data_IF_454427951869
#
_entry.id   IF_454427951869
#
_cell.length_a   1.000
_cell.length_b   1.000
_cell.length_c   1.000
_cell.angle_alpha   90.00
_cell.angle_beta   90.00
_cell.angle_gamma   90.00
#
_symmetry.space_group_name_H-M   'P 1'
#
loop_
_entity.id
_entity.type
_entity.pdbx_description
1 polymer ?
#
# COMPACT_ATOMS: atom_id res chain seq x y z
N UNK A 1 -14.84 24.00 16.90
CA UNK A 1 -15.15 23.42 18.03
C UNK A 1 -15.13 21.63 17.65
N UNK A 2 -15.84 20.90 16.35
CA UNK A 2 -15.71 19.83 16.14
C UNK A 2 -14.53 19.32 16.05
N UNK A 3 -13.87 19.96 15.53
CA UNK A 3 -12.04 19.02 15.42
C UNK A 3 -11.51 19.35 16.40
N UNK A 4 -11.49 20.04 17.47
CA UNK A 4 -10.95 19.50 18.99
C UNK A 4 -11.55 18.57 19.33
N UNK A 5 -12.71 18.28 19.21
CA UNK A 5 -13.53 17.08 20.11
C UNK A 5 -13.00 15.55 19.83
N UNK A 6 -13.02 15.67 18.19
CA UNK A 6 -13.07 14.23 17.31
C UNK A 6 -11.20 14.37 17.40
N UNK A 7 -10.31 15.12 17.92
CA UNK A 7 -8.59 15.19 17.77
C UNK A 7 -8.56 14.34 19.45
N UNK A 8 -9.42 14.65 20.54
CA UNK A 8 -8.75 14.32 21.60
C UNK A 8 -9.17 13.09 21.94
N UNK A 9 -10.15 12.17 21.11
CA UNK A 9 -10.55 10.75 21.43
C UNK A 9 -9.26 10.05 21.07
N UNK A 10 -8.96 10.30 19.78
CA UNK A 10 -7.37 9.66 18.80
C UNK A 10 -6.27 9.58 19.97
N UNK A 11 -5.99 10.82 20.79
CA UNK A 11 -4.94 11.17 21.13
C UNK A 11 -4.93 10.01 22.82
N UNK A 12 -5.84 9.20 22.51
CA UNK A 12 -5.69 8.44 24.09
C UNK A 12 -4.71 7.45 23.64
N UNK A 13 -4.41 6.85 23.01
CA UNK A 13 -3.49 5.84 22.63
C UNK A 13 -1.77 6.36 22.45
N UNK A 14 -1.40 7.14 22.96
CA UNK A 14 -0.43 8.16 22.90
C UNK A 14 0.84 8.29 21.61
N UNK A 15 -0.20 8.19 20.60
CA UNK A 15 0.89 8.45 19.32
C UNK A 15 -0.41 8.86 18.70
N UNK A 16 -0.12 9.80 17.80
CA UNK A 16 -0.85 10.65 16.71
C UNK A 16 -1.01 10.13 15.59
N UNK A 17 -2.38 9.92 15.10
CA UNK A 17 -2.29 9.09 13.91
C UNK A 17 -1.50 10.10 12.67
N UNK A 18 -1.43 11.16 13.07
CA UNK A 18 -0.37 11.73 11.49
C UNK A 18 1.26 10.96 11.94
N UNK A 19 1.34 10.46 12.64
CA UNK A 19 2.73 9.78 13.08
C UNK A 19 3.12 8.48 12.69
N UNK A 20 1.44 7.82 13.04
CA UNK A 20 1.06 6.46 12.69
C UNK A 20 1.13 6.21 11.01
N UNK A 21 0.45 7.25 10.33
CA UNK A 21 0.36 7.09 8.84
C UNK A 21 1.67 7.37 7.87
N UNK A 22 2.64 8.86 8.48
CA UNK A 22 3.25 9.25 8.05
C UNK A 22 4.29 8.00 8.06
N UNK A 23 4.75 6.74 8.96
CA UNK A 23 5.74 6.04 9.32
C UNK A 23 4.83 5.20 8.35
N UNK A 24 3.35 4.50 8.11
CA UNK A 24 2.79 3.50 7.87
C UNK A 24 2.91 3.45 6.22
N UNK A 25 3.45 4.14 5.18
CA UNK A 25 3.66 4.16 3.88
C UNK A 25 5.11 3.60 3.70
N UNK A 26 6.38 3.97 4.68
CA UNK A 26 7.71 3.81 4.41
C UNK A 26 7.92 2.57 4.30
N UNK A 27 7.15 1.20 4.59
CA UNK A 27 7.91 -0.09 4.23
C UNK A 27 7.38 0.04 2.40
N UNK A 28 6.38 -0.05 2.27
CA UNK A 28 6.48 -0.22 0.99
C UNK A 28 7.13 0.77 -0.46
N UNK A 29 7.47 2.10 0.23
CA UNK A 29 8.73 2.39 -0.96
C UNK A 29 9.91 2.17 -0.43
N UNK A 30 10.26 1.44 0.67
CA UNK A 30 11.77 1.13 0.88
C UNK A 30 11.62 -0.56 0.31
N UNK A 31 10.45 -1.32 0.09
CA UNK A 31 10.59 -2.28 -1.06
C UNK A 31 10.26 -2.01 -2.05
N UNK A 32 9.70 -1.28 -2.98
CA UNK A 32 9.62 -1.08 -4.19
C UNK A 32 11.19 -0.39 -4.49
N UNK A 33 12.45 0.57 -3.40
CA UNK A 33 13.65 0.88 -3.76
C UNK A 33 14.14 -0.48 -3.84
N UNK A 34 13.99 -1.19 -3.10
CA UNK A 34 15.29 -2.77 -3.18
C UNK A 34 14.72 -3.85 -4.39
N UNK A 35 13.12 -3.70 -4.70
CA UNK A 35 13.10 -4.55 -5.68
C UNK A 35 13.36 -3.83 -6.82
N UNK A 36 13.92 -2.09 -7.42
CA UNK A 36 14.22 -1.82 -8.31
C UNK A 36 15.50 -1.82 -8.35
N UNK A 37 16.25 -1.56 -7.54
CA UNK A 37 17.77 -2.15 -7.20
C UNK A 37 18.09 -3.61 -7.87
N UNK A 38 17.69 -4.52 -8.02
CA UNK A 38 17.30 -5.56 -7.92
C UNK A 38 17.20 -6.04 -8.94
N UNK A 39 16.12 -5.15 -10.08
CA UNK A 39 15.49 -4.96 -11.56
C UNK A 39 17.10 -4.32 -12.61
N UNK A 40 17.61 -3.39 -11.38
CA UNK A 40 18.50 -3.00 -11.96
C UNK A 40 19.67 -3.43 -12.53
N UNK A 41 19.92 -4.06 -11.37
CA UNK A 41 21.59 -5.41 -11.09
C UNK A 41 21.18 -6.50 -11.91
N UNK A 42 19.95 -6.63 -12.54
CA UNK A 42 19.72 -7.92 -13.17
C UNK A 42 19.46 -9.23 -12.26
N UNK A 43 19.34 -9.20 -10.55
CA UNK A 43 19.27 -10.12 -10.25
C UNK A 43 17.46 -10.49 -9.95
N UNK A 44 16.85 -9.90 -10.10
CA UNK A 44 15.33 -10.11 -10.56
C UNK A 44 15.12 -9.06 -11.18
N UNK A 45 13.47 -9.73 -11.78
CA UNK A 45 12.70 -8.84 -13.04
C UNK A 45 11.45 -9.25 -12.32
N UNK A 46 10.38 -8.09 -12.24
CA UNK A 46 8.84 -8.40 -12.30
C UNK A 46 8.13 -7.15 -11.81
N UNK A 47 7.11 -6.27 -12.85
CA UNK A 47 7.11 -5.18 -12.56
C UNK A 47 5.66 -5.86 -11.72
N UNK A 48 5.03 -6.39 -11.54
CA UNK A 48 3.56 -6.81 -10.73
C UNK A 48 3.43 -6.85 -9.12
N UNK A 49 4.70 -6.87 -8.43
CA UNK A 49 5.26 -6.68 -7.04
C UNK A 49 4.91 -5.12 -6.45
N UNK A 50 6.33 -4.43 -7.64
CA UNK A 50 6.26 -2.92 -7.44
C UNK A 50 4.69 -2.39 -8.00
N UNK A 51 3.82 -2.68 -8.57
CA UNK A 51 3.14 -2.31 -8.63
C UNK A 51 1.56 -2.26 -7.77
N UNK A 52 2.03 -3.51 -7.41
CA UNK A 52 1.25 -3.84 -5.82
C UNK A 52 1.79 -2.76 -4.52
N UNK A 53 2.85 -2.76 -4.31
CA UNK A 53 3.42 -1.85 -3.08
C UNK A 53 3.40 -0.21 -3.61
N UNK A 54 2.89 -0.01 -5.05
CA UNK A 54 2.83 1.10 -5.13
C UNK A 54 1.41 1.74 -5.33
N UNK A 55 1.05 1.10 -5.54
CA UNK A 55 -0.61 1.22 -5.15
C UNK A 55 -0.93 1.49 -3.34
N UNK A 56 -0.20 0.12 -2.44
CA UNK A 56 -0.25 0.19 -1.38
C UNK A 56 0.22 0.93 -0.78
N UNK A 57 1.27 2.20 -1.00
CA UNK A 57 2.02 3.57 -0.75
C UNK A 57 0.89 4.59 -0.97
N UNK A 58 0.10 4.21 -1.96
CA UNK A 58 -0.60 5.53 -2.49
C UNK A 58 -2.13 5.13 -1.50
N UNK A 59 -2.25 4.38 -1.51
CA UNK A 59 -3.33 3.89 -0.29
C UNK A 59 -3.11 4.45 1.33
N UNK A 60 -2.25 4.15 1.65
CA UNK A 60 -1.50 5.10 2.69
C UNK A 60 -1.30 6.47 2.81
N UNK A 61 -1.17 7.02 1.34
CA UNK A 61 -0.60 8.52 1.45
C UNK A 61 -2.09 9.39 1.25
N UNK A 62 -3.35 8.76 0.88
CA UNK A 62 -4.49 8.72 0.88
C UNK A 62 -5.10 9.17 2.65
N UNK A 63 -4.75 7.77 3.71
CA UNK A 63 -5.53 8.01 4.77
C UNK A 63 -4.24 8.73 5.51
N UNK A 64 -3.06 8.95 5.57
CA UNK A 64 -2.56 10.43 6.32
C UNK A 64 -3.19 11.76 5.16
N UNK A 65 -3.40 11.71 4.59
CA UNK A 65 -4.28 13.11 3.67
C UNK A 65 -5.79 13.35 4.43
N UNK A 66 -6.18 12.55 4.80
CA UNK A 66 -7.79 12.08 5.41
C UNK A 66 -7.15 13.08 7.12
N UNK A 67 -6.37 12.10 7.49
CA UNK A 67 -5.99 12.93 8.52
C UNK A 67 -5.82 14.35 8.73
N UNK A 68 -5.00 14.68 8.08
CA UNK A 68 -4.32 16.06 8.22
C UNK A 68 -5.50 17.00 7.64
N UNK A 69 -6.75 16.46 6.83
CA UNK A 69 -7.83 16.90 6.23
C UNK A 69 -8.88 17.28 7.92
N UNK A 70 -8.26 16.13 8.75
CA UNK A 70 -9.58 16.08 10.26
C UNK A 70 -8.84 16.86 11.15
N UNK A 71 -7.14 17.80 10.86
CA UNK A 71 -6.56 18.74 12.27
C UNK A 71 -5.25 17.65 12.28
N UNK A 72 -4.81 16.33 11.95
CA UNK A 72 -3.92 15.42 12.34
C UNK A 72 -2.39 16.15 12.64
N UNK A 73 -2.36 17.51 11.71
CA UNK A 73 -1.08 18.15 11.31
C UNK A 73 -1.19 19.26 12.43
N UNK A 74 -1.98 19.47 12.78
CA UNK A 74 -1.80 20.93 13.68
C UNK A 74 -0.50 20.68 14.82
N UNK A 75 -0.08 20.32 15.20
CA UNK A 75 1.00 19.80 16.39
C UNK A 75 2.41 20.04 15.39
N UNK A 76 3.54 20.97 15.93
CA UNK A 76 4.55 21.02 15.01
C UNK A 76 5.23 19.47 15.70
N UNK A 77 5.26 19.68 16.49
CA UNK A 77 6.25 19.11 17.80
C UNK A 77 6.08 17.11 17.07
N UNK A 78 4.27 16.85 17.06
CA UNK A 78 4.12 15.57 15.74
C UNK A 78 4.87 15.09 14.63
N UNK A 79 4.99 16.50 13.75
CA UNK A 79 5.28 16.46 12.83
C UNK A 79 6.99 16.64 12.98
N UNK A 80 7.30 17.05 13.47
CA UNK A 80 9.03 17.21 13.03
C UNK A 80 9.32 15.57 13.80
N UNK A 81 8.55 14.94 14.85
CA UNK A 81 8.82 13.73 15.25
C UNK A 81 8.60 12.73 14.09
N UNK A 82 7.29 12.73 13.25
CA UNK A 82 6.78 11.43 12.47
C UNK A 82 8.19 11.94 11.07
N UNK A 83 8.51 12.78 10.86
CA UNK A 83 9.28 13.51 9.44
C UNK A 83 10.68 12.55 9.88
N UNK A 84 11.40 12.77 11.22
CA UNK A 84 12.64 11.99 11.22
C UNK A 84 12.49 10.26 11.70
N UNK A 85 11.71 10.30 12.27
CA UNK A 85 10.95 8.87 12.21
C UNK A 85 11.25 7.92 11.19
N UNK A 86 10.00 8.63 10.03
CA UNK A 86 9.66 7.80 8.59
C UNK A 86 11.48 8.34 7.79
N UNK A 87 12.50 8.53 8.13
CA UNK A 87 13.37 8.98 7.51
C UNK A 87 15.13 7.74 8.20
N UNK A 88 14.57 7.27 9.43
CA UNK A 88 15.02 6.77 10.50
C UNK A 88 14.66 5.34 9.95
N UNK A 89 13.37 5.43 9.97
CA UNK A 89 12.01 3.75 9.19
C UNK A 89 12.62 3.26 8.07
N UNK A 90 12.45 4.23 7.05
CA UNK A 90 13.12 4.49 5.61
C UNK A 90 14.24 3.07 5.83
N UNK A 91 15.65 3.52 6.35
CA UNK A 91 16.75 3.15 6.18
C UNK A 91 16.81 1.74 6.65
N UNK A 92 16.20 1.19 8.35
CA UNK A 92 15.96 0.22 8.57
C UNK A 92 14.94 -0.91 8.14
N UNK A 93 13.68 -0.54 7.59
CA UNK A 93 13.40 -1.44 6.67
C UNK A 93 13.94 -1.57 5.32
N UNK A 94 14.36 -0.89 4.49
CA UNK A 94 15.48 -1.04 3.37
C UNK A 94 16.10 -1.94 3.90
N UNK A 95 17.54 -1.95 4.85
CA UNK A 95 18.57 -2.91 5.19
C UNK A 95 17.30 -4.41 5.72
N UNK A 96 16.39 -4.11 6.11
CA UNK A 96 15.81 -5.42 6.85
C UNK A 96 15.22 -6.39 5.31
N UNK A 97 14.67 -4.94 4.55
CA UNK A 97 14.59 -6.36 3.33
C UNK A 97 15.70 -6.64 2.72
N UNK A 98 16.77 -5.95 2.14
CA UNK A 98 17.94 -6.33 1.55
C UNK A 98 18.87 -7.90 2.26
N UNK A 99 18.25 -8.19 3.59
CA UNK A 99 18.59 -8.84 4.59
C UNK A 99 17.73 -10.15 4.44
N UNK A 100 16.09 -10.10 4.25
CA UNK A 100 15.44 -10.94 4.54
C UNK A 100 14.12 -10.31 4.15
N UNK A 101 13.45 -10.50 3.19
CA UNK A 101 12.14 -9.92 2.94
C UNK A 101 10.98 -10.69 3.69
N UNK A 102 11.37 -11.99 3.64
CA UNK A 102 10.53 -12.65 4.58
C UNK A 102 10.21 -12.14 5.67
N UNK A 103 11.51 -11.44 6.44
CA UNK A 103 11.21 -10.78 7.82
C UNK A 103 10.89 -9.54 7.68
N UNK A 104 11.08 -8.55 6.48
CA UNK A 104 10.28 -7.61 6.14
C UNK A 104 9.08 -7.63 5.93
N UNK A 105 8.33 -8.42 5.34
CA UNK A 105 6.82 -8.64 5.21
C UNK A 105 6.01 -9.08 6.38
N UNK A 106 7.06 -9.88 7.39
CA UNK A 106 6.27 -10.10 8.04
C UNK A 106 6.12 -8.75 9.43
N UNK A 107 7.06 -7.91 9.24
CA UNK A 107 7.12 -6.96 10.36
C UNK A 107 6.38 -5.98 9.45
N UNK A 108 6.02 -5.87 8.46
CA UNK A 108 4.75 -4.82 8.05
C UNK A 108 3.36 -5.79 8.44
N UNK A 109 3.44 -6.90 8.26
CA UNK A 109 1.99 -7.47 8.32
C UNK A 109 1.56 -7.03 10.04
N UNK A 110 2.28 -7.60 11.16
CA UNK A 110 2.41 -6.60 12.59
C UNK A 110 2.09 -5.25 12.83
N UNK A 111 2.59 -4.53 11.92
CA UNK A 111 2.21 -3.35 11.53
C UNK A 111 0.83 -3.12 10.95
N UNK A 112 0.39 -3.97 10.37
CA UNK A 112 -1.22 -3.68 9.65
C UNK A 112 -2.15 -4.39 10.58
N UNK A 113 -1.78 -5.56 11.05
CA UNK A 113 -2.85 -6.17 12.01
C UNK A 113 -2.45 -5.14 13.18
N UNK A 114 -1.65 -4.32 13.90
CA UNK A 114 -1.93 -3.52 14.52
C UNK A 114 -2.92 -1.93 14.14
N UNK A 115 -3.35 -1.95 12.95
CA UNK A 115 -3.60 -0.76 12.71
C UNK A 115 -4.84 -0.68 12.42
N UNK A 116 -5.19 -2.49 11.93
CA UNK A 116 -6.79 -2.87 11.79
C UNK A 116 -7.45 -3.05 13.00
N UNK A 117 -6.51 -3.05 13.92
CA UNK A 117 -7.26 -3.47 15.49
C UNK A 117 -7.40 -1.70 15.79
N UNK A 118 -6.91 -1.24 15.72
CA UNK A 118 -6.73 0.20 16.04
C UNK A 118 -7.91 1.02 15.09
N UNK A 119 -8.38 0.95 14.16
CA UNK A 119 -9.18 1.48 13.41
C UNK A 119 -10.62 0.79 14.05
N UNK A 120 -10.62 -0.30 13.84
CA UNK A 120 -11.71 -1.05 14.64
C UNK A 120 -12.40 -0.55 15.93
N UNK A 121 -11.87 -0.43 16.94
CA UNK A 121 -11.74 0.17 18.18
C UNK A 121 -12.22 1.50 18.04
N UNK A 122 -11.53 2.42 17.33
CA UNK A 122 -11.38 3.61 17.34
C UNK A 122 -13.02 4.00 16.33
N UNK A 123 -13.20 3.00 15.20
CA UNK A 123 -14.79 3.28 14.78
C UNK A 123 -16.13 2.87 15.32
N UNK A 124 -15.74 1.61 15.92
CA UNK A 124 -16.80 0.99 17.08
C UNK A 124 -17.16 2.18 18.08
N UNK A 125 -16.24 2.35 18.68
CA UNK A 125 -16.53 3.20 19.85
C UNK A 125 -16.78 4.56 19.93
N UNK A 126 -16.60 4.99 18.58
CA UNK A 126 -16.63 6.55 18.36
C UNK A 126 -18.26 6.75 17.02
N UNK A 127 -19.08 5.02 17.01
CA UNK A 127 -19.66 5.21 15.62
C UNK A 127 -21.15 6.10 15.43
N UNK A 128 -21.21 6.29 17.21
CA UNK A 128 -22.06 7.29 16.96
C UNK A 128 -22.56 8.92 16.36
N UNK A 129 -21.40 9.21 16.92
CA UNK A 129 -20.39 10.67 17.26
C UNK A 129 -19.91 10.69 15.43
N UNK A 130 -19.31 9.77 14.84
CA UNK A 130 -18.68 9.72 13.54
C UNK A 130 -19.71 9.97 12.03
N UNK A 131 -21.06 9.08 12.50
CA UNK A 131 -22.09 9.28 11.65
C UNK A 131 -22.50 10.12 11.46
N UNK A 132 -22.35 11.20 12.50
CA UNK A 132 -23.10 12.68 12.58
C UNK A 132 -22.26 13.80 11.81
N UNK A 133 -20.98 12.87 11.46
CA UNK A 133 -19.95 14.18 10.84
C UNK A 133 -19.71 13.91 9.05
N UNK A 134 -19.89 14.93 8.20
CA UNK A 134 -19.56 14.38 6.89
C UNK A 134 -18.21 13.73 6.53
N UNK A 135 -17.92 13.27 5.43
CA UNK A 135 -16.42 12.93 5.11
C UNK A 135 -15.64 14.24 4.59
N UNK A 136 -14.22 14.08 5.09
CA UNK A 136 -13.10 15.18 4.54
C UNK A 136 -13.50 14.83 2.99
N UNK A 137 -13.36 15.88 2.12
CA UNK A 137 -13.28 15.95 0.71
C UNK A 137 -12.33 14.81 -0.41
N UNK A 138 -11.50 14.89 0.52
CA UNK A 138 -10.43 13.93 -0.27
C UNK A 138 -10.26 12.17 0.23
N UNK A 139 -11.23 12.20 1.12
CA UNK A 139 -11.67 10.31 1.58
C UNK A 139 -13.09 10.46 -0.02
N UNK A 140 -13.69 11.11 -0.03
CA UNK A 140 -14.62 11.26 -1.31
C UNK A 140 -13.90 10.87 -2.35
N UNK A 141 -13.18 11.88 -2.38
CA UNK A 141 -11.86 11.53 -3.70
C UNK A 141 -11.68 10.49 -4.23
N UNK A 142 -10.75 9.80 -2.71
CA UNK A 142 -10.14 8.39 -2.86
C UNK A 142 -10.95 7.58 -3.21
N UNK A 143 -12.02 7.39 -2.37
CA UNK A 143 -12.76 6.48 -2.44
C UNK A 143 -14.10 6.32 -3.23
N UNK A 144 -14.46 7.62 -3.92
CA UNK A 144 -16.08 7.54 -4.74
C UNK A 144 -15.63 7.86 -6.08
N UNK A 145 -14.72 8.76 -6.68
CA UNK A 145 -15.08 10.18 -7.38
C UNK A 145 -13.63 10.06 -8.23
N UNK A 146 -12.62 9.86 -7.85
CA UNK A 146 -11.00 9.81 -8.03
C UNK A 146 -11.02 8.67 -9.05
N UNK A 147 -9.48 8.71 -9.46
CA UNK A 147 -9.06 7.55 -10.38
C UNK A 147 -8.68 6.08 -9.39
N UNK A 148 -10.16 5.13 -9.98
CA UNK A 148 -9.59 3.88 -8.89
C UNK A 148 -8.38 2.91 -9.45
N UNK A 149 -7.79 3.52 -10.06
CA UNK A 149 -6.52 2.36 -10.82
C UNK A 149 -5.46 1.72 -9.79
N UNK A 150 -5.49 2.70 -9.05
CA UNK A 150 -4.37 2.13 -7.87
C UNK A 150 -5.33 1.43 -6.28
N UNK A 151 -6.48 2.26 -6.04
CA UNK A 151 -7.33 1.40 -5.50
C UNK A 151 -8.09 -0.05 -5.95
N UNK A 152 -7.99 -0.21 -7.02
CA UNK A 152 -8.09 -1.62 -7.22
C UNK A 152 -7.22 -2.49 -7.41
N UNK A 153 -5.76 -2.10 -7.59
CA UNK A 153 -5.08 -2.44 -8.05
C UNK A 153 -4.51 -3.46 -6.61
N UNK A 154 -4.13 -2.47 -5.23
CA UNK A 154 -4.03 -3.04 -4.15
C UNK A 154 -5.05 -3.65 -3.27
N UNK A 155 -6.14 -4.52 -3.65
CA UNK A 155 -7.46 -5.27 -3.66
C UNK A 155 -6.34 -6.91 -4.11
N UNK A 156 -5.54 -7.05 -4.05
CA UNK A 156 -4.76 -8.71 -4.96
C UNK A 156 -5.71 -9.75 -4.48
N UNK A 157 -5.99 -9.78 -3.08
CA UNK A 157 -7.19 -10.37 -2.85
C UNK A 157 -8.43 -10.90 -3.21
N UNK A 158 -8.69 -10.52 -3.93
CA UNK A 158 -10.78 -9.98 -4.72
C UNK A 158 -9.66 -10.66 -6.18
N UNK A 159 -8.64 -9.90 -6.79
CA UNK A 159 -8.10 -9.83 -7.87
C UNK A 159 -7.84 -11.38 -8.09
N UNK A 160 -7.59 -11.82 -7.04
CA UNK A 160 -7.28 -13.64 -7.32
C UNK A 160 -7.92 -14.77 -7.76
N UNK A 161 -9.08 -14.13 -7.20
CA UNK A 161 -10.33 -15.08 -7.04
C UNK A 161 -11.58 -14.22 -8.40
N UNK A 162 -11.15 -15.17 -9.35
CA UNK A 162 -12.11 -15.27 -10.35
C UNK A 162 -13.85 -14.83 -10.18
N UNK A 163 -13.74 -13.57 -10.11
CA UNK A 163 -15.30 -13.51 -9.59
C UNK A 163 -15.87 -12.59 -8.45
N UNK A 164 -15.03 -12.46 -7.85
CA UNK A 164 -15.60 -11.33 -6.67
C UNK A 164 -15.18 -10.07 -6.88
N UNK A 165 -15.93 -9.66 -7.06
CA UNK A 165 -16.35 -8.14 -7.15
C UNK A 165 -15.34 -7.08 -6.39
N UNK A 166 -15.00 -5.77 -7.11
CA UNK A 166 -13.89 -5.16 -6.32
C UNK A 166 -14.68 -4.06 -5.52
N UNK A 167 -14.00 -4.02 -4.42
CA UNK A 167 -14.82 -3.03 -3.53
C UNK A 167 -14.99 -1.79 -4.12
N UNK A 168 -16.53 -1.46 -3.77
CA UNK A 168 -16.61 -0.12 -4.07
C UNK A 168 -17.21 0.21 -2.85
N UNK A 169 -16.68 1.45 -1.85
CA UNK A 169 -16.98 1.37 -0.18
C UNK A 169 -17.97 2.95 -0.65
N UNK A 170 -18.91 2.74 0.27
CA UNK A 170 -19.85 3.88 0.55
C UNK A 170 -18.81 4.90 1.55
N UNK A 171 -19.16 6.37 0.99
CA UNK A 171 -18.57 7.33 1.82
C UNK A 171 -19.37 8.53 1.88
N UNK A 172 -20.09 8.43 2.92
CA UNK A 172 -21.63 9.06 3.26
C UNK A 172 -21.21 9.78 4.64
N UNK A 173 -20.59 9.55 5.68
CA UNK A 173 -20.51 10.13 6.57
C UNK A 173 -18.89 9.87 7.33
N UNK A 174 -18.10 10.05 7.96
CA UNK A 174 -16.97 9.85 8.49
C UNK A 174 -16.93 8.57 9.03
N UNK A 175 -17.84 8.14 9.82
CA UNK A 175 -17.81 6.71 10.20
C UNK A 175 -17.75 5.72 8.86
N UNK A 176 -18.05 5.80 7.75
CA UNK A 176 -17.84 4.97 6.59
C UNK A 176 -16.05 5.28 6.27
N UNK A 177 -15.95 6.28 6.42
CA UNK A 177 -13.91 6.84 6.35
C UNK A 177 -13.40 5.55 7.08
N UNK A 178 -13.66 5.77 8.43
CA UNK A 178 -13.03 4.93 9.18
C UNK A 178 -12.64 3.66 9.33
N UNK A 179 -14.41 2.91 8.42
CA UNK A 179 -14.51 1.82 7.93
C UNK A 179 -14.02 1.13 6.88
N UNK A 180 -13.77 2.58 6.02
CA UNK A 180 -12.81 1.88 4.53
C UNK A 180 -11.25 1.81 4.93
N UNK A 181 -10.82 2.71 5.72
CA UNK A 181 -9.57 2.61 6.65
C UNK A 181 -8.86 1.62 6.77
N UNK A 182 -10.16 0.95 7.88
CA UNK A 182 -9.78 -0.36 8.53
C UNK A 182 -9.64 -1.66 7.34
N UNK A 183 -10.71 -1.33 6.61
CA UNK A 183 -11.21 -2.86 5.44
C UNK A 183 -9.78 -2.45 4.79
N UNK A 184 -9.00 -1.41 4.35
CA UNK A 184 -7.64 -1.18 3.46
C UNK A 184 -6.62 -1.77 4.46
N UNK A 185 -6.75 -1.89 5.58
CA UNK A 185 -5.16 -2.15 6.64
C UNK A 185 -5.55 -3.86 6.54
N UNK A 186 -6.88 -4.53 6.39
CA UNK A 186 -7.05 -6.16 5.90
C UNK A 186 -6.83 -6.20 4.48
N UNK A 187 -6.68 -5.56 3.80
CA UNK A 187 -5.94 -6.01 2.36
C UNK A 187 -4.88 -5.67 2.52
N UNK A 188 -4.14 -4.77 3.03
CA UNK A 188 -2.70 -4.64 3.65
C UNK A 188 -2.11 -5.90 4.05
N UNK A 189 -2.85 -6.60 5.47
CA UNK A 189 -2.27 -8.06 5.91
C UNK A 189 -2.52 -8.76 4.95
N UNK A 190 -3.48 -9.01 3.84
CA UNK A 190 -3.39 -10.38 3.02
C UNK A 190 -2.12 -10.14 2.26
N UNK A 191 -1.77 -8.93 1.55
CA UNK A 191 -0.98 -9.02 0.91
C UNK A 191 0.35 -9.00 1.80
N UNK A 192 1.05 -8.65 2.43
CA UNK A 192 1.62 -8.87 3.13
C UNK A 192 1.93 -10.11 3.83
N UNK A 193 0.95 -11.13 4.22
CA UNK A 193 1.22 -12.07 4.39
C UNK A 193 1.25 -13.18 2.66
N UNK A 194 0.46 -12.67 2.16
CA UNK A 194 0.81 -13.51 1.17
C UNK A 194 1.99 -13.51 0.06
N UNK A 195 2.83 -12.59 0.42
CA UNK A 195 4.31 -11.76 -0.03
C UNK A 195 5.49 -12.60 0.95
N UNK A 196 4.92 -12.86 2.49
CA UNK A 196 5.87 -13.52 3.45
C UNK A 196 5.91 -14.82 2.80
N UNK A 197 4.94 -15.81 2.76
CA UNK A 197 4.97 -16.81 2.38
C UNK A 197 5.37 -17.50 0.85
N UNK A 198 4.89 -16.34 0.21
CA UNK A 198 5.59 -16.79 -1.29
C UNK A 198 7.14 -16.69 -1.18
N UNK A 199 7.68 -15.86 -0.44
CA UNK A 199 9.02 -15.29 -0.03
C UNK A 199 9.57 -16.51 0.39
N UNK A 200 9.37 -16.78 1.09
CA UNK A 200 9.82 -18.08 2.14
C UNK A 200 9.47 -19.31 1.35
N UNK A 201 8.97 -19.53 0.19
CA UNK A 201 8.84 -20.59 -0.35
C UNK A 201 7.48 -21.80 0.22
N UNK A 202 6.63 -20.47 0.86
CA UNK A 202 5.29 -21.99 1.37
C UNK A 202 4.28 -21.73 0.80
N UNK A 203 4.16 -20.20 0.19
CA UNK A 203 2.94 -20.03 -0.43
C UNK A 203 2.32 -19.53 -1.86
N UNK A 204 1.43 -19.18 -2.73
CA UNK A 204 1.50 -19.14 -3.98
C UNK A 204 1.72 -18.00 -3.89
N UNK A 205 1.81 -17.49 -5.34
CA UNK A 205 2.58 -16.02 -5.80
C UNK A 205 1.38 -14.81 -5.29
N UNK A 206 1.42 -13.76 -4.76
CA UNK A 206 0.88 -12.52 -4.07
C UNK A 206 0.22 -11.85 -5.42
N UNK A 207 0.81 -12.20 -6.49
CA UNK A 207 0.44 -11.46 -7.83
C UNK A 207 -0.68 -12.83 -8.50
N UNK A 208 -2.13 -12.24 -8.77
CA UNK A 208 -2.66 -13.14 -9.91
C UNK A 208 -1.76 -13.63 -10.66
N UNK A 209 -2.05 -15.04 -11.09
CA UNK A 209 -1.43 -16.17 -12.34
C UNK A 209 -2.73 -15.93 -13.48
N UNK A 210 -2.32 -14.54 -14.00
CA UNK A 210 -2.63 -14.29 -15.06
C UNK A 210 -1.52 -14.95 -15.69
N UNK A 211 -1.47 -16.19 -16.72
CA UNK A 211 0.14 -16.94 -17.33
C UNK A 211 0.50 -15.62 -18.05
N UNK A 212 1.66 -15.06 -17.48
CA UNK A 212 2.49 -14.19 -17.84
C UNK A 212 3.17 -14.25 -19.67
N UNK A 213 2.03 -14.08 -20.03
CA UNK A 213 3.23 -13.90 -21.46
C UNK A 213 4.58 -14.21 -21.45
N UNK A 214 4.84 -13.19 -20.66
CA UNK A 214 6.64 -13.02 -20.93
C UNK A 214 7.45 -14.21 -20.84
N UNK A 215 7.43 -15.29 -20.82
CA UNK A 215 8.45 -16.34 -20.85
C UNK A 215 8.18 -16.56 -22.47
N UNK A 216 7.14 -17.04 -22.29
CA UNK A 216 6.58 -17.17 -24.55
C UNK A 216 6.88 -16.02 -25.26
N UNK A 217 6.87 -14.61 -24.89
CA UNK A 217 7.02 -13.50 -25.61
C UNK A 217 8.72 -13.12 -24.79
N UNK A 218 9.44 -13.84 -24.58
CA UNK A 218 10.94 -13.57 -24.25
C UNK A 218 11.77 -14.43 -25.72
N UNK A 219 11.34 -16.00 -25.43
CA UNK A 219 11.70 -16.63 -26.82
C UNK A 219 11.40 -15.65 -28.29
N UNK A 220 10.02 -14.95 -28.08
CA UNK A 220 9.34 -14.59 -29.29
C UNK A 220 9.83 -12.88 -29.63
N UNK A 221 10.71 -12.59 -28.77
CA UNK A 221 11.53 -11.16 -28.61
C UNK A 221 12.86 -11.47 -28.95
N UNK A 222 13.39 -12.50 -28.78
CA UNK A 222 14.77 -13.26 -29.08
C UNK A 222 14.77 -13.60 -30.62
N UNK A 223 13.47 -14.21 -31.06
CA UNK A 223 13.47 -14.67 -32.45
C UNK A 223 13.09 -13.24 -32.96
N UNK A 224 12.57 -12.37 -32.69
CA UNK A 224 12.22 -10.96 -33.37
C UNK A 224 13.93 -10.39 -33.01
N UNK A 225 14.47 -10.47 -32.85
CA UNK A 225 15.55 -9.66 -32.75
C UNK A 225 16.13 -10.36 -33.46
N UNK A 226 16.96 -11.00 -33.78
CA UNK A 226 16.95 -12.21 -34.57
C UNK A 226 17.05 -11.68 -35.94
N UNK A 227 15.57 -11.33 -36.53
CA UNK A 227 15.13 -11.54 -37.49
C UNK A 227 15.33 -9.74 -37.86
N UNK A 228 15.42 -8.54 -36.81
CA UNK A 228 15.46 -7.47 -37.26
C UNK A 228 17.06 -7.53 -37.22
N UNK A 229 18.09 -7.91 -36.56
CA UNK A 229 19.57 -7.91 -36.65
C UNK A 229 19.89 -8.52 -38.47
N UNK A 230 19.27 -9.39 -38.80
CA UNK A 230 19.30 -10.30 -39.86
C UNK A 230 19.11 -9.50 -41.21
N UNK A 231 17.96 -8.70 -40.85
CA UNK A 231 17.66 -7.36 -41.83
C UNK A 231 18.70 -6.49 -41.74
N UNK A 232 18.78 -5.85 -40.96
CA UNK A 232 19.73 -4.58 -40.87
C UNK A 232 21.16 -5.26 -41.59
N UNK A 233 21.87 -6.38 -41.29
CA UNK A 233 22.75 -6.92 -42.10
C UNK A 233 22.67 -6.86 -43.35
N UNK A 234 21.56 -7.32 -44.25
CA UNK A 234 21.37 -6.88 -45.41
C UNK A 234 21.06 -5.68 -46.71
N UNK A 235 21.11 -5.14 -45.73
CA UNK A 235 21.46 -3.20 -46.15
C UNK A 235 22.73 -2.71 -46.05
N UNK A 236 23.49 -3.55 -45.53
CA UNK A 236 25.00 -3.30 -45.67
C UNK A 236 25.75 -3.80 -47.09
N UNK A 237 25.20 -4.74 -47.87
CA UNK A 237 25.91 -5.74 -48.71
C UNK A 237 25.47 -4.86 -49.76
#
# INVERSE_FOLDING_TARGET
MVSQGLLGLCMTTGVSPEVLETVARIPYFSYITVLHLYESLGWWRSPDIRHIHSAEEDNELHHLLIMEALGGDCNWFDRFAAQHAALLYYWLVTALFMASPENAYNFSLLVEEHAYVTYSVFADENAELLRRVPPPPIAVEYYVTGNMYNFDLFQTSRSSNQGSALRRPPCEHLLDVFRNIRDDEYEHIRTMKACQEWWGGRGPSPIPTEPRKSQANRKAWEEWAEEVNALALRDEI
#
